data_IF_398108416943
#
_entry.id   IF_398108416943
#
_cell.length_a   1.000
_cell.length_b   1.000
_cell.length_c   1.000
_cell.angle_alpha   90.00
_cell.angle_beta   90.00
_cell.angle_gamma   90.00
#
_symmetry.space_group_name_H-M   'P 1'
#
loop_
_entity.id
_entity.type
_entity.pdbx_description
1 polymer ?
#
# COMPACT_ATOMS: atom_id res chain seq x y z
N UNK A 1 -18.92 -4.83 -6.05
CA UNK A 1 -18.54 -6.34 -6.52
C UNK A 1 -19.63 -7.06 -8.08
N UNK A 2 -18.51 -7.30 -8.78
CA UNK A 2 -19.42 -7.58 -9.66
C UNK A 2 -19.67 -9.52 -9.05
N UNK A 3 -20.15 -10.70 -10.27
CA UNK A 3 -20.39 -11.88 -10.13
C UNK A 3 -18.71 -12.17 -10.30
N UNK A 4 -18.05 -12.10 -10.99
CA UNK A 4 -16.60 -12.56 -11.19
C UNK A 4 -15.52 -12.67 -9.88
N UNK A 5 -16.10 -11.51 -9.04
CA UNK A 5 -15.19 -11.33 -7.69
C UNK A 5 -16.06 -11.93 -6.66
N UNK A 6 -17.39 -12.42 -6.80
CA UNK A 6 -17.56 -13.53 -5.90
C UNK A 6 -17.64 -15.00 -6.34
N UNK A 7 -17.06 -15.31 -7.35
CA UNK A 7 -16.66 -16.96 -8.09
C UNK A 7 -15.34 -16.78 -7.65
N UNK A 8 -14.53 -15.59 -7.13
CA UNK A 8 -12.75 -15.59 -7.13
C UNK A 8 -13.16 -16.36 -5.59
N UNK A 9 -13.59 -15.61 -4.74
CA UNK A 9 -14.68 -15.82 -2.82
C UNK A 9 -14.83 -16.69 -2.89
N UNK A 10 -15.68 -17.70 -3.55
CA UNK A 10 -16.06 -18.67 -3.44
C UNK A 10 -15.03 -19.88 -4.10
N UNK A 11 -14.55 -19.72 -4.89
CA UNK A 11 -13.29 -20.41 -5.28
C UNK A 11 -12.23 -20.60 -4.24
N UNK A 12 -11.77 -19.95 -3.97
CA UNK A 12 -10.63 -19.96 -2.56
C UNK A 12 -11.20 -20.23 -0.98
N UNK A 13 -12.91 -20.76 -0.57
CA UNK A 13 -13.86 -20.71 0.31
C UNK A 13 -13.27 -19.62 0.77
N UNK A 14 -13.68 -18.51 0.34
CA UNK A 14 -13.64 -17.07 1.18
C UNK A 14 -14.61 -16.50 1.13
N UNK A 15 -15.44 -15.78 2.46
CA UNK A 15 -16.29 -15.32 2.16
C UNK A 15 -16.23 -13.86 2.91
N UNK A 16 -16.89 -12.30 2.41
CA UNK A 16 -17.12 -11.18 2.62
C UNK A 16 -18.30 -10.77 3.82
N UNK A 17 -18.33 -10.33 4.80
CA UNK A 17 -19.87 -10.65 5.79
C UNK A 17 -19.29 -8.74 6.23
N UNK A 18 -20.28 -8.81 5.78
CA UNK A 18 -20.84 -7.05 6.90
C UNK A 18 -21.10 -7.71 8.39
N UNK A 19 -20.13 -7.36 9.28
CA UNK A 19 -20.45 -7.50 10.56
C UNK A 19 -20.21 -5.91 11.58
N UNK A 20 -20.06 -6.15 13.02
CA UNK A 20 -20.48 -4.69 13.67
C UNK A 20 -19.29 -4.05 13.62
N UNK A 21 -18.02 -4.62 13.63
CA UNK A 21 -16.62 -3.94 13.34
C UNK A 21 -16.24 -3.22 11.92
N UNK A 22 -17.03 -3.73 10.51
CA UNK A 22 -17.08 -3.70 9.61
C UNK A 22 -16.87 -4.78 8.68
N UNK A 23 -16.78 -4.18 7.42
CA UNK A 23 -16.39 -5.21 6.21
C UNK A 23 -15.21 -6.79 6.39
N UNK A 24 -15.46 -7.54 6.63
CA UNK A 24 -14.62 -8.41 7.52
C UNK A 24 -14.79 -9.89 6.30
N UNK A 25 -13.61 -10.18 6.00
CA UNK A 25 -12.86 -11.40 4.92
C UNK A 25 -12.83 -12.82 5.82
N UNK A 26 -13.55 -13.72 5.27
CA UNK A 26 -13.63 -14.75 6.50
C UNK A 26 -13.25 -15.91 5.53
N UNK A 27 -12.48 -17.29 5.93
CA UNK A 27 -12.58 -18.64 5.80
C UNK A 27 -12.41 -18.77 6.85
N UNK A 28 -13.44 -20.17 7.55
CA UNK A 28 -13.66 -20.65 8.30
C UNK A 28 -13.70 -20.14 9.80
N UNK A 29 -12.53 -20.31 10.28
CA UNK A 29 -12.58 -19.76 11.69
C UNK A 29 -11.90 -18.59 11.81
N UNK A 30 -10.89 -18.23 10.56
CA UNK A 30 -10.28 -16.71 10.18
C UNK A 30 -11.09 -15.72 9.77
N UNK A 31 -10.90 -15.12 10.32
CA UNK A 31 -11.07 -13.66 9.59
C UNK A 31 -10.23 -12.38 10.07
N UNK A 32 -10.91 -11.44 8.85
CA UNK A 32 -9.68 -9.92 8.87
C UNK A 32 -10.87 -9.09 8.53
N UNK A 33 -11.08 -8.30 9.68
CA UNK A 33 -11.78 -6.62 9.17
C UNK A 33 -10.43 -5.67 9.42
N UNK A 34 -9.98 -4.66 8.63
CA UNK A 34 -9.34 -4.05 8.67
C UNK A 34 -9.11 -2.82 9.53
N UNK A 35 -8.74 -2.08 9.93
CA UNK A 35 -8.44 -1.64 11.18
C UNK A 35 -7.04 -0.49 11.13
N UNK A 36 -7.37 0.85 11.60
CA UNK A 36 -6.65 1.84 11.70
C UNK A 36 -5.85 2.40 13.25
N UNK A 37 -6.73 1.96 14.06
CA UNK A 37 -6.50 2.36 15.49
C UNK A 37 -5.43 1.81 16.27
N UNK A 38 -5.08 0.49 15.43
CA UNK A 38 -3.84 0.21 15.76
C UNK A 38 -1.92 1.03 15.56
N UNK A 39 -2.73 2.39 14.20
CA UNK A 39 -1.43 3.22 13.87
C UNK A 39 -0.90 4.31 14.62
N UNK A 40 -2.44 4.31 15.36
CA UNK A 40 -2.77 5.92 15.88
C UNK A 40 -1.30 6.08 17.36
N UNK A 41 -0.51 5.25 17.71
CA UNK A 41 0.54 5.33 18.41
C UNK A 41 1.32 5.26 17.76
N UNK A 42 2.05 5.43 16.08
CA UNK A 42 2.95 5.49 15.85
C UNK A 42 2.79 6.92 14.34
N UNK A 43 1.15 7.75 14.86
CA UNK A 43 0.95 8.89 13.82
C UNK A 43 1.35 10.28 14.64
N UNK A 44 2.26 10.07 15.81
CA UNK A 44 2.17 11.31 16.79
C UNK A 44 3.71 11.87 16.25
N UNK A 45 3.73 13.12 16.61
CA UNK A 45 4.61 13.83 15.13
C UNK A 45 5.94 13.04 15.55
N UNK A 46 6.30 12.89 17.09
CA UNK A 46 7.90 12.84 17.34
C UNK A 46 8.31 11.03 16.44
N UNK A 47 7.30 10.42 16.74
CA UNK A 47 7.31 8.95 15.74
C UNK A 47 7.34 9.15 14.46
N UNK A 48 6.24 9.67 13.82
CA UNK A 48 6.06 9.80 12.66
C UNK A 48 6.88 10.50 11.55
N UNK A 49 7.70 11.43 12.26
CA UNK A 49 8.87 12.14 11.32
C UNK A 49 10.18 10.81 11.88
N UNK A 50 10.30 9.86 12.66
CA UNK A 50 11.31 8.92 12.89
C UNK A 50 10.80 7.67 11.66
N UNK A 51 9.46 7.61 11.40
CA UNK A 51 9.88 6.44 10.41
C UNK A 51 10.41 6.62 9.08
N UNK A 52 10.94 5.21 8.85
CA UNK A 52 12.01 5.19 7.45
C UNK A 52 10.85 5.59 5.91
N UNK A 53 10.02 5.45 6.20
CA UNK A 53 9.12 5.26 4.93
C UNK A 53 8.98 6.71 4.66
N UNK A 54 8.36 7.68 6.40
CA UNK A 54 8.20 9.24 6.16
C UNK A 54 9.51 9.64 5.49
N UNK A 55 10.98 9.04 5.74
CA UNK A 55 11.94 10.27 5.92
C UNK A 55 12.22 9.35 4.22
N UNK A 56 12.13 8.62 3.35
CA UNK A 56 12.42 8.31 2.47
C UNK A 56 11.49 8.84 1.30
N UNK A 57 9.82 9.06 1.52
CA UNK A 57 9.29 9.94 0.83
C UNK A 57 9.51 11.55 0.78
N UNK A 58 10.17 12.09 1.46
CA UNK A 58 9.56 13.48 2.34
C UNK A 58 11.15 13.97 0.82
N UNK A 59 9.94 14.79 0.66
CA UNK A 59 10.77 16.08 -0.43
C UNK A 59 11.46 17.62 0.34
N UNK A 60 12.02 17.58 0.11
CA UNK A 60 12.41 19.37 0.41
C UNK A 60 11.88 20.37 0.06
N UNK A 61 11.37 21.36 0.78
CA UNK A 61 10.58 22.17 -0.10
C UNK A 61 9.24 22.33 -0.30
N UNK A 62 8.86 21.05 -0.08
CA UNK A 62 7.50 21.02 -0.43
C UNK A 62 6.73 20.51 0.78
N UNK A 63 5.82 21.58 1.39
CA UNK A 63 4.84 21.18 2.43
C UNK A 63 4.27 20.25 2.15
N UNK A 64 3.16 20.13 0.87
CA UNK A 64 2.38 19.06 0.56
C UNK A 64 2.73 18.57 -0.97
N UNK A 65 3.35 17.53 -0.48
CA UNK A 65 3.52 16.54 -1.71
C UNK A 65 2.75 15.78 -2.50
N UNK A 66 2.53 15.60 -3.45
CA UNK A 66 1.35 14.39 -3.48
C UNK A 66 1.98 13.46 -4.12
N UNK A 67 1.22 11.96 -4.00
CA UNK A 67 1.69 10.50 -3.57
C UNK A 67 0.88 10.16 -4.09
N UNK A 68 1.38 8.84 -4.92
CA UNK A 68 0.55 7.43 -5.58
C UNK A 68 1.27 6.14 -4.94
N UNK A 69 0.35 5.87 -4.08
CA UNK A 69 0.60 4.74 -4.00
C UNK A 69 0.30 3.28 -4.84
N UNK A 70 1.28 2.96 -5.60
CA UNK A 70 1.00 1.93 -6.44
C UNK A 70 0.47 0.82 -5.76
N UNK A 71 0.68 0.10 -5.28
CA UNK A 71 0.02 -0.94 -4.59
C UNK A 71 -0.54 -0.94 -2.98
N UNK A 72 -1.59 -0.44 -2.85
CA UNK A 72 -1.71 0.35 -1.36
C UNK A 72 -2.21 -0.68 -0.47
N UNK A 73 -2.68 -2.08 -0.94
CA UNK A 73 -3.04 -3.09 0.03
C UNK A 73 -3.98 -2.74 0.77
N UNK A 74 -3.80 -2.83 2.49
CA UNK A 74 -4.49 -2.67 3.42
C UNK A 74 -4.29 -1.15 3.81
N UNK A 75 -3.44 -0.71 2.98
CA UNK A 75 -3.37 0.86 3.32
C UNK A 75 -2.23 1.01 4.65
N UNK A 76 -1.59 0.95 5.46
CA UNK A 76 -1.24 1.13 6.67
C UNK A 76 -0.04 2.27 6.26
N UNK A 77 0.74 1.83 5.06
CA UNK A 77 2.32 2.85 4.61
C UNK A 77 1.45 4.25 3.81
N UNK A 78 0.03 4.03 3.03
CA UNK A 78 -0.15 5.28 2.93
C UNK A 78 -0.74 6.42 3.93
N UNK A 79 -1.45 5.48 4.72
CA UNK A 79 -1.76 6.36 6.39
C UNK A 79 -0.70 7.11 6.86
N UNK A 80 0.39 6.60 7.22
CA UNK A 80 1.81 7.19 7.59
C UNK A 80 2.30 7.99 6.63
N UNK A 81 2.00 7.95 5.35
CA UNK A 81 2.62 9.16 4.06
C UNK A 81 1.40 10.09 4.45
N UNK A 82 0.32 10.06 4.75
CA UNK A 82 -1.23 11.15 4.73
C UNK A 82 -0.87 11.73 6.11
N UNK A 83 -0.94 10.94 7.02
CA UNK A 83 -0.30 11.62 8.32
C UNK A 83 0.82 12.53 8.41
N UNK A 84 1.62 12.28 7.60
CA UNK A 84 3.02 13.44 7.10
C UNK A 84 2.75 14.06 6.67
N UNK A 85 1.11 14.17 5.95
CA UNK A 85 1.19 15.86 5.13
C UNK A 85 0.91 15.82 3.65
N UNK A 86 1.13 14.14 3.38
CA UNK A 86 0.95 13.79 2.11
C UNK A 86 -0.25 14.12 1.71
N UNK A 87 -0.61 14.47 0.17
CA UNK A 87 -1.82 13.86 -0.56
C UNK A 87 -1.84 12.96 -1.37
N UNK A 88 -2.40 11.62 -0.57
CA UNK A 88 -1.98 10.33 -1.23
C UNK A 88 -3.14 9.90 -2.12
N UNK A 89 -2.87 9.21 -3.00
CA UNK A 89 -3.78 8.71 -4.18
C UNK A 89 -3.44 7.02 -3.93
N UNK A 90 -4.00 6.04 -3.34
CA UNK A 90 -3.60 4.75 -3.32
C UNK A 90 -4.41 4.11 -4.16
N UNK A 91 -3.85 3.48 -5.05
CA UNK A 91 -4.37 2.30 -5.65
C UNK A 91 -4.39 0.69 -5.64
N UNK A 92 -5.38 0.01 -5.72
CA UNK A 92 -5.26 -1.20 -5.62
C UNK A 92 -5.94 -1.70 -6.59
N UNK A 93 -5.63 -3.07 -7.16
CA UNK A 93 -6.16 -4.02 -7.94
C UNK A 93 -7.16 -4.98 -7.79
N UNK A 94 -6.86 -5.58 -6.88
CA UNK A 94 -7.78 -6.62 -6.34
C UNK A 94 -9.17 -5.87 -5.38
N UNK A 95 -10.06 -6.33 -6.35
CA UNK A 95 -11.86 -5.57 -5.66
C UNK A 95 -12.23 -6.15 -4.56
N UNK A 96 -11.54 -7.23 -3.74
CA UNK A 96 -11.59 -7.37 -2.49
C UNK A 96 -10.96 -6.88 -1.89
N UNK A 97 -9.97 -6.55 -1.72
CA UNK A 97 -9.11 -5.42 -0.77
C UNK A 97 -9.27 -4.18 -0.79
N UNK A 98 -9.50 -3.92 -2.34
CA UNK A 98 -9.89 -2.27 -2.37
C UNK A 98 -11.27 -2.27 -1.93
N UNK A 99 -12.24 -3.23 -1.44
CA UNK A 99 -13.78 -3.27 -0.94
C UNK A 99 -13.12 -3.45 0.77
N UNK A 100 -12.35 -3.92 1.39
CA UNK A 100 -12.18 -3.96 2.79
C UNK A 100 -11.44 -2.35 3.39
N UNK A 101 -10.36 -2.20 1.91
CA UNK A 101 -9.74 -1.13 2.15
C UNK A 101 -10.68 0.08 2.41
N UNK A 102 -11.72 0.34 1.34
CA UNK A 102 -12.96 1.65 1.37
C UNK A 102 -13.15 1.46 2.53
N UNK A 103 -14.02 0.34 2.78
CA UNK A 103 -14.66 0.27 4.08
C UNK A 103 -13.55 0.65 5.75
N UNK A 104 -12.65 0.07 5.45
CA UNK A 104 -11.55 0.45 6.16
C UNK A 104 -11.33 2.17 6.54
N UNK A 105 -11.43 2.77 5.38
CA UNK A 105 -10.85 3.98 5.08
C UNK A 105 -12.18 4.93 5.41
N UNK A 106 -13.08 4.39 5.14
CA UNK A 106 -14.66 5.21 5.36
C UNK A 106 -15.14 4.97 7.02
N UNK A 107 -14.91 3.97 7.54
CA UNK A 107 -14.61 4.42 9.54
C UNK A 107 -13.73 4.79 9.84
N UNK A 108 -12.98 4.78 9.13
CA UNK A 108 -11.61 5.89 10.12
C UNK A 108 -12.03 7.34 9.79
N UNK A 109 -12.87 7.79 8.90
CA UNK A 109 -12.95 9.32 9.10
C UNK A 109 -13.96 9.28 10.38
N UNK A 110 -14.42 8.56 10.77
CA UNK A 110 -15.37 8.90 11.79
C UNK A 110 -14.73 8.98 13.36
N UNK A 111 -13.03 8.30 13.08
CA UNK A 111 -12.28 8.52 14.14
C UNK A 111 -11.39 9.87 14.49
N UNK A 112 -11.68 10.80 15.60
CA UNK A 112 -10.73 11.53 15.99
C UNK A 112 -9.66 11.55 15.74
N UNK A 113 -9.08 10.83 15.87
CA UNK A 113 -7.31 10.45 15.96
C UNK A 113 -6.93 10.57 14.38
N UNK A 114 -7.94 9.68 13.41
CA UNK A 114 -7.51 9.73 12.04
C UNK A 114 -7.98 10.51 11.22
N UNK A 115 -8.82 11.04 11.25
CA UNK A 115 -10.02 11.74 10.40
C UNK A 115 -9.04 12.59 9.55
N UNK A 116 -8.30 13.14 9.99
CA UNK A 116 -7.35 14.16 9.09
C UNK A 116 -6.18 13.22 8.55
N UNK A 117 -5.49 12.53 8.73
CA UNK A 117 -4.99 11.62 7.84
C UNK A 117 -5.65 11.16 6.78
N UNK A 118 -6.65 10.53 7.12
CA UNK A 118 -7.56 9.87 6.12
C UNK A 118 -8.60 10.48 5.18
N UNK A 119 -8.75 12.26 5.55
CA UNK A 119 -9.15 13.02 4.46
C UNK A 119 -8.48 13.34 3.45
N UNK A 120 -6.56 12.60 3.28
CA UNK A 120 -5.86 13.12 2.48
C UNK A 120 -5.52 11.92 1.58
N UNK A 121 -6.30 10.82 1.74
CA UNK A 121 -6.05 9.41 1.36
C UNK A 121 -7.40 9.43 0.12
N UNK A 122 -7.14 9.06 -1.07
CA UNK A 122 -8.27 8.93 -1.94
C UNK A 122 -7.67 7.28 -2.65
N UNK A 123 -8.57 6.68 -2.74
CA UNK A 123 -9.10 5.30 -3.18
C UNK A 123 -9.22 5.18 -4.63
N UNK A 124 -8.53 4.39 -5.57
CA UNK A 124 -8.86 4.40 -6.88
C UNK A 124 -8.37 2.88 -6.86
N UNK A 125 -9.45 2.45 -7.37
CA UNK A 125 -9.86 0.56 -8.02
C UNK A 125 -8.84 0.87 -9.41
N UNK A 126 -7.76 -0.48 -9.50
CA UNK A 126 -7.73 -0.75 -11.24
C UNK A 126 -5.94 -1.16 -10.93
N UNK A 127 -5.86 -1.41 -12.05
CA UNK A 127 -4.45 -1.35 -12.44
C UNK A 127 -3.37 -0.32 -12.62
N UNK A 128 -2.58 -0.28 -11.57
CA UNK A 128 -1.25 0.74 -11.45
C UNK A 128 -0.87 1.28 -12.38
N UNK A 129 -0.16 -0.11 -12.78
CA UNK A 129 0.57 0.35 -14.66
C UNK A 129 -0.57 1.24 -15.60
N UNK A 130 -1.98 0.78 -15.22
CA UNK A 130 -2.46 1.23 -16.68
C UNK A 130 -2.55 3.16 -16.11
N UNK A 131 -3.01 2.91 -14.54
CA UNK A 131 -3.04 4.56 -14.21
C UNK A 131 -1.97 5.30 -14.43
N UNK A 132 -0.66 4.66 -14.03
CA UNK A 132 0.51 5.37 -14.29
C UNK A 132 0.47 6.19 -15.50
N UNK A 133 0.29 5.41 -16.46
CA UNK A 133 0.72 5.18 -18.36
C UNK A 133 -0.31 6.50 -18.43
N UNK A 134 -1.76 6.43 -17.68
CA UNK A 134 -2.77 7.35 -18.21
C UNK A 134 -2.97 9.03 -17.17
N UNK A 135 -1.67 9.04 -16.42
CA UNK A 135 -1.84 10.51 -15.65
C UNK A 135 -1.65 11.70 -16.22
N UNK A 136 -2.45 12.42 -16.15
CA UNK A 136 -2.30 13.94 -16.89
C UNK A 136 -1.31 14.62 -16.63
N UNK A 137 -0.98 14.23 -15.43
CA UNK A 137 0.21 15.21 -14.51
C UNK A 137 1.18 14.14 -13.51
N UNK A 138 2.31 14.53 -13.46
CA UNK A 138 3.47 14.01 -12.67
C UNK A 138 2.57 14.22 -11.05
N UNK A 139 2.99 13.34 -10.33
CA UNK A 139 2.74 12.77 -8.70
C UNK A 139 4.36 13.24 -8.28
N UNK A 140 4.75 13.69 -7.10
CA UNK A 140 6.14 14.10 -6.22
C UNK A 140 6.54 12.59 -6.29
N UNK A 141 5.83 12.11 -5.57
CA UNK A 141 6.25 10.46 -5.46
C UNK A 141 5.39 8.96 -5.89
N UNK A 142 6.08 8.19 -6.06
CA UNK A 142 5.65 7.02 -5.90
C UNK A 142 5.84 6.33 -5.23
N UNK A 143 5.14 5.10 -4.21
CA UNK A 143 5.18 4.56 -3.40
C UNK A 143 5.24 2.81 -4.14
N UNK A 144 5.53 2.27 -3.90
CA UNK A 144 6.18 0.63 -4.85
C UNK A 144 6.37 -0.44 -3.49
N UNK A 145 5.79 -1.18 -3.10
CA UNK A 145 5.74 -1.77 -1.70
C UNK A 145 4.68 -3.60 -2.90
N UNK A 146 5.13 -3.87 -4.01
CA UNK A 146 4.92 -5.18 -4.84
C UNK A 146 5.13 -6.37 -4.18
N UNK A 147 3.88 -7.09 -3.52
CA UNK A 147 4.25 -8.53 -2.69
C UNK A 147 4.51 -9.47 -4.12
N UNK A 148 5.85 -10.05 -3.95
CA UNK A 148 6.39 -10.29 -4.73
C UNK A 148 6.56 -12.29 -4.00
N UNK A 149 6.59 -13.18 -4.82
CA UNK A 149 6.71 -14.64 -4.39
C UNK A 149 7.68 -14.75 -4.02
N UNK A 150 8.41 -14.78 -2.68
CA UNK A 150 10.00 -15.86 -2.10
C UNK A 150 9.05 -16.89 -1.73
N UNK A 151 9.00 -17.71 -2.60
CA UNK A 151 9.44 -19.31 -2.01
C UNK A 151 9.93 -19.40 -0.91
N UNK A 152 9.70 -18.93 0.62
CA UNK A 152 10.18 -19.47 1.61
C UNK A 152 9.31 -19.31 3.14
N UNK A 153 8.97 -20.58 3.45
CA UNK A 153 8.30 -21.35 4.60
C UNK A 153 8.71 -20.37 5.73
N UNK A 154 8.24 -18.98 6.16
CA UNK A 154 8.62 -18.21 7.21
C UNK A 154 7.28 -18.80 8.20
N UNK A 155 7.09 -19.63 8.80
CA UNK A 155 6.37 -19.99 9.71
C UNK A 155 6.30 -18.13 10.54
N UNK A 156 4.53 -18.30 11.22
CA UNK A 156 4.23 -17.29 11.94
C UNK A 156 3.73 -15.95 10.96
N UNK A 157 3.34 -15.87 9.47
CA UNK A 157 3.08 -15.22 9.01
C UNK A 157 1.26 -14.65 10.44
N UNK A 158 1.25 -14.19 10.41
CA UNK A 158 -0.24 -13.71 10.86
C UNK A 158 -1.37 -13.78 10.18
N UNK A 159 -2.31 -14.74 11.46
CA UNK A 159 -3.28 -15.47 10.13
C UNK A 159 -4.07 -13.98 9.59
N UNK A 160 -4.17 -13.00 9.95
CA UNK A 160 -4.73 -11.80 8.94
C UNK A 160 -4.13 -11.86 7.39
N UNK A 161 -2.82 -11.96 7.29
CA UNK A 161 -2.02 -11.80 6.03
C UNK A 161 -2.05 -13.06 5.24
N UNK A 162 -2.55 -14.34 5.98
CA UNK A 162 -2.13 -15.82 5.24
C UNK A 162 -3.98 -15.44 4.66
N UNK A 163 -5.02 -14.71 4.45
CA UNK A 163 -5.79 -14.27 3.65
C UNK A 163 -5.51 -13.70 2.73
N UNK A 164 -5.51 -12.53 2.90
CA UNK A 164 -4.62 -11.75 2.10
C UNK A 164 -3.75 -12.60 0.78
N UNK A 165 -2.64 -12.92 0.89
CA UNK A 165 -1.84 -13.93 -0.19
C UNK A 165 -2.72 -14.63 -0.69
N UNK A 166 -3.89 -15.23 0.00
CA UNK A 166 -4.82 -16.18 -1.20
C UNK A 166 -5.79 -15.43 -2.35
N UNK A 167 -5.76 -13.86 -2.15
CA UNK A 167 -5.98 -12.80 -3.35
C UNK A 167 -5.34 -12.09 -4.27
N UNK A 168 -4.11 -12.20 -3.55
CA UNK A 168 -2.78 -10.80 -3.99
C UNK A 168 -2.42 -11.96 -5.15
N UNK A 169 -2.60 -11.58 -6.64
CA UNK A 169 -1.85 -11.69 -7.53
C UNK A 169 -0.35 -11.69 -7.89
N UNK A 170 0.23 -12.40 -7.21
CA UNK A 170 2.05 -11.90 -7.92
C UNK A 170 1.45 -11.08 -9.10
N UNK A 171 2.64 -10.03 -8.99
CA UNK A 171 3.15 -8.87 -9.68
C UNK A 171 3.99 -9.59 -10.33
N UNK A 172 2.94 -10.03 -11.95
CA UNK A 172 4.10 -11.34 -12.49
C UNK A 172 5.01 -10.36 -13.89
N UNK A 173 5.23 -8.86 -13.42
CA UNK A 173 6.07 -8.20 -14.23
C UNK A 173 6.88 -7.24 -13.38
N UNK A 174 7.93 -7.45 -12.76
CA UNK A 174 8.36 -6.06 -12.10
C UNK A 174 8.94 -5.07 -13.09
N UNK A 175 9.08 -5.60 -14.36
CA UNK A 175 9.78 -4.51 -15.09
C UNK A 175 8.55 -3.56 -15.59
N UNK A 176 7.63 -3.77 -15.98
CA UNK A 176 6.46 -3.14 -16.68
C UNK A 176 6.42 -2.04 -15.12
N UNK A 177 5.90 -2.66 -13.88
CA UNK A 177 5.76 -1.97 -12.84
C UNK A 177 6.60 -0.94 -12.79
N UNK A 178 8.27 -1.47 -12.32
CA UNK A 178 9.12 0.18 -12.45
C UNK A 178 9.05 0.97 -13.73
N UNK A 179 8.79 0.46 -14.59
CA UNK A 179 9.23 1.13 -16.42
C UNK A 179 7.81 2.13 -16.11
N UNK A 180 6.55 1.92 -15.73
CA UNK A 180 5.32 2.00 -16.00
C UNK A 180 5.48 3.39 -14.55
N UNK A 181 5.73 3.19 -13.12
CA UNK A 181 6.82 4.63 -12.41
C UNK A 181 7.60 5.46 -12.98
N UNK A 182 8.34 5.22 -13.81
CA UNK A 182 9.47 5.77 -14.48
C UNK A 182 9.06 6.95 -15.32
N UNK A 183 8.08 6.13 -16.49
CA UNK A 183 7.70 6.82 -17.52
C UNK A 183 6.71 8.09 -16.81
N UNK A 184 5.83 7.82 -15.78
CA UNK A 184 5.11 8.58 -15.01
C UNK A 184 5.77 10.09 -13.96
N UNK A 185 7.28 9.83 -14.56
CA UNK A 185 8.20 10.85 -14.07
C UNK A 185 8.09 11.68 -12.98
N UNK A 186 7.78 11.14 -11.66
CA UNK A 186 7.66 11.35 -10.30
C UNK A 186 9.45 12.13 -9.98
N UNK A 187 9.16 13.36 -9.30
CA UNK A 187 10.58 13.48 -8.35
C UNK A 187 11.40 12.22 -8.02
N UNK A 188 10.49 11.15 -7.63
CA UNK A 188 10.82 10.21 -6.50
C UNK A 188 10.52 9.16 -6.58
N UNK A 189 10.88 7.78 -6.82
CA UNK A 189 10.02 6.39 -6.50
C UNK A 189 10.69 5.94 -5.54
N UNK A 190 10.10 5.52 -4.35
CA UNK A 190 10.58 4.74 -2.62
C UNK A 190 9.93 3.55 -3.05
N UNK A 191 10.17 2.73 -3.06
CA UNK A 191 10.44 0.84 -2.98
C UNK A 191 11.00 0.34 -2.21
N UNK A 192 9.83 -0.01 -1.37
CA UNK A 192 10.09 -0.96 0.18
C UNK A 192 10.50 -2.54 -0.19
N UNK A 193 11.39 -3.17 0.32
CA UNK A 193 12.27 -4.14 0.36
C UNK A 193 12.30 -5.03 1.18
N UNK A 194 12.42 -6.65 1.27
CA UNK A 194 13.18 -6.93 1.98
C UNK A 194 14.69 -6.74 2.51
N UNK A 195 15.15 -6.37 3.64
CA UNK A 195 16.73 -5.90 3.68
C UNK A 195 17.64 -6.71 3.11
N UNK A 196 17.40 -8.44 2.90
CA UNK A 196 18.42 -8.98 1.76
C UNK A 196 17.71 -9.10 0.61
N UNK A 197 16.37 -8.94 0.49
CA UNK A 197 15.87 -9.14 -1.17
C UNK A 197 16.50 -8.09 -2.54
N UNK A 198 16.28 -9.01 -3.63
CA UNK A 198 16.91 -8.07 -5.01
C UNK A 198 16.62 -6.82 -5.00
N UNK A 199 17.25 -5.76 -5.92
CA UNK A 199 16.31 -4.67 -6.33
C UNK A 199 15.32 -5.46 -7.24
N UNK A 200 13.96 -4.16 -7.29
CA UNK A 200 13.02 -4.08 -8.10
C UNK A 200 13.63 -4.06 -9.62
N UNK A 201 13.37 -4.97 -10.52
CA UNK A 201 13.45 -5.75 -11.68
C UNK A 201 15.33 -5.37 -12.32
N UNK A 202 15.87 -5.60 -10.73
CA UNK A 202 17.42 -5.59 -10.92
C UNK A 202 18.34 -4.15 -10.74
N UNK A 203 17.18 -3.28 -11.19
CA UNK A 203 17.68 -2.07 -11.23
C UNK A 203 18.47 -0.99 -9.86
N UNK A 204 19.66 -0.98 -9.87
CA UNK A 204 20.23 -0.02 -8.22
C UNK A 204 19.44 1.42 -8.35
N UNK A 205 19.10 1.57 -7.29
CA UNK A 205 18.72 2.39 -6.86
C UNK A 205 19.60 3.94 -6.57
N UNK A 206 19.18 5.08 -7.35
CA UNK A 206 19.72 6.23 -6.52
C UNK A 206 20.63 6.05 -5.08
N UNK A 207 19.95 5.14 -4.22
CA UNK A 207 20.68 5.29 -2.33
C UNK A 207 19.73 4.29 -1.26
N UNK A 208 19.41 3.87 -0.78
CA UNK A 208 18.53 2.86 0.10
C UNK A 208 18.62 3.11 1.82
N UNK A 209 17.65 3.02 2.16
CA UNK A 209 17.64 3.44 3.61
C UNK A 209 17.41 2.31 4.67
N UNK A 210 18.01 1.71 5.18
CA UNK A 210 18.20 0.53 5.46
C UNK A 210 17.23 0.28 7.06
N UNK A 211 16.43 -0.50 7.23
CA UNK A 211 15.90 -0.93 8.35
C UNK A 211 16.89 -2.23 9.00
N UNK A 212 15.78 -2.39 10.13
CA UNK A 212 16.03 -4.04 10.63
C UNK A 212 15.99 -5.37 9.99
N UNK A 213 14.57 -5.27 9.53
CA UNK A 213 14.25 -6.28 8.55
C UNK A 213 14.01 -5.93 7.30
N UNK A 214 13.60 -4.57 6.71
CA UNK A 214 13.03 -4.24 5.48
C UNK A 214 14.12 -2.95 5.16
N UNK A 215 14.10 -2.30 3.87
CA UNK A 215 14.65 -0.70 3.17
C UNK A 215 13.97 -0.77 2.63
N UNK A 216 14.12 0.66 1.78
CA UNK A 216 13.29 1.89 1.17
C UNK A 216 14.56 1.89 0.14
N UNK A 217 14.28 1.60 -1.29
CA UNK A 217 15.09 1.70 -2.34
C UNK A 217 14.38 2.91 -2.88
N UNK A 218 15.65 3.96 -2.91
CA UNK A 218 14.71 5.59 -3.52
C UNK A 218 15.66 5.16 -4.79
N UNK A 219 14.73 5.86 -5.98
CA UNK A 219 15.55 6.38 -7.17
C UNK A 219 14.84 7.96 -7.14
N UNK A 220 15.96 8.52 -7.84
CA UNK A 220 15.64 9.87 -7.38
C UNK A 220 15.27 10.51 -9.53
N UNK A 221 14.96 11.21 -9.65
CA UNK A 221 14.66 11.26 -10.99
C UNK A 221 14.52 13.14 -11.37
N UNK A 222 15.50 13.42 -12.27
CA UNK A 222 15.93 15.13 -12.26
C UNK A 222 14.96 15.54 -13.28
#
# INVERSE_FOLDING_TARGET
>A
MNKDDYELLTKAGLTLEQRPEGLTLCKGELSMCGDFTHMIPRLTPNRLNGEMLVRAAKIKGIDHPTLFDATAGMGEDSLLLAAAGFDVQLCEYDPIIFALLSDTVERAKQDPDLMHAVARMQLKHGDSIEIMHNMAQPVDVILLDPMFPERKKSGLIKKKFQLLQQLERPCDNETELLEAAIAANPRRIVIKRPLKGPYLDGRKPSYSMKGKAIRYDCIVLH
#
